data_IF_631008456333
#
_entry.id   IF_631008456333
#
_cell.length_a   1.000
_cell.length_b   1.000
_cell.length_c   1.000
_cell.angle_alpha   90.00
_cell.angle_beta   90.00
_cell.angle_gamma   90.00
#
_symmetry.space_group_name_H-M   'P 1'
#
loop_
_entity.id
_entity.type
_entity.pdbx_description
1 polymer ?
#
# COMPACT_ATOMS: atom_id res chain seq x y z
N UNK A 1 -22.25 -10.17 15.70
CA UNK A 1 -22.49 -9.22 16.61
C UNK A 1 -23.59 -8.35 16.45
N UNK A 2 -23.08 -6.91 15.30
CA UNK A 2 -23.28 -5.93 14.53
C UNK A 2 -24.93 -6.41 13.99
N UNK A 3 -24.97 -7.22 13.49
CA UNK A 3 -26.26 -7.48 12.49
C UNK A 3 -27.36 -7.85 13.60
N UNK A 4 -27.07 -8.80 14.58
CA UNK A 4 -27.98 -9.18 15.93
C UNK A 4 -28.36 -7.54 16.50
N UNK A 5 -27.51 -6.62 16.90
CA UNK A 5 -27.66 -5.43 17.35
C UNK A 5 -28.66 -4.50 16.94
N UNK A 6 -28.58 -4.20 14.81
CA UNK A 6 -29.23 -3.73 14.62
C UNK A 6 -30.73 -4.68 14.45
N UNK A 7 -30.92 -6.17 14.23
CA UNK A 7 -32.27 -6.21 14.57
C UNK A 7 -33.53 -6.06 15.74
N UNK A 8 -32.16 -6.09 17.31
CA UNK A 8 -32.78 -5.67 18.13
C UNK A 8 -32.82 -4.21 18.27
N UNK A 9 -32.34 -3.15 17.80
CA UNK A 9 -32.55 -1.86 17.79
C UNK A 9 -33.94 -1.83 17.47
N UNK A 10 -34.43 -2.43 15.80
CA UNK A 10 -35.53 -2.22 15.38
C UNK A 10 -36.78 -2.84 15.99
N UNK A 11 -36.43 -4.03 16.28
CA UNK A 11 -38.08 -4.88 17.31
C UNK A 11 -37.78 -3.85 19.20
N UNK A 12 -36.79 -2.66 19.43
CA UNK A 12 -37.29 -2.06 20.68
C UNK A 12 -37.82 -0.76 20.09
N UNK A 13 -37.56 -0.46 18.66
CA UNK A 13 -38.43 0.57 18.54
C UNK A 13 -40.12 0.88 17.87
N UNK A 14 -40.18 -0.06 17.41
CA UNK A 14 -42.00 -0.71 16.88
C UNK A 14 -42.58 -0.28 18.29
N UNK A 15 -42.30 -0.68 19.38
CA UNK A 15 -43.07 -0.41 21.23
C UNK A 15 -42.57 1.13 21.08
N UNK A 16 -41.77 1.94 20.84
CA UNK A 16 -41.47 3.14 21.18
C UNK A 16 -42.38 4.46 20.57
N UNK A 17 -42.74 3.60 18.92
CA UNK A 17 -43.25 4.32 18.17
C UNK A 17 -45.05 4.08 17.79
N UNK A 18 -45.40 3.48 18.89
CA UNK A 18 -46.47 2.80 19.31
C UNK A 18 -46.90 4.00 21.13
N UNK A 19 -46.05 3.93 21.16
CA UNK A 19 -46.50 4.93 22.63
C UNK A 19 -46.46 6.27 22.42
N UNK A 20 -45.99 6.95 20.97
CA UNK A 20 -45.80 8.39 20.93
C UNK A 20 -47.47 8.69 20.12
N UNK A 21 -48.50 7.30 20.48
CA UNK A 21 -49.47 7.70 19.60
C UNK A 21 -50.08 8.27 18.14
N UNK A 22 -49.27 8.61 16.85
CA UNK A 22 -48.80 8.93 16.16
C UNK A 22 -49.13 7.74 14.77
N UNK A 23 -50.53 6.99 14.81
CA UNK A 23 -50.57 6.09 13.71
C UNK A 23 -50.50 6.63 12.38
N UNK A 24 -50.25 7.77 11.37
CA UNK A 24 -49.92 7.88 10.71
C UNK A 24 -48.71 7.81 10.09
N UNK A 25 -47.55 7.91 10.90
CA UNK A 25 -46.24 7.78 10.28
C UNK A 25 -45.80 6.08 10.91
N UNK A 26 -46.22 5.65 11.37
CA UNK A 26 -45.89 4.08 11.91
C UNK A 26 -45.57 3.69 10.05
N UNK A 27 -46.12 3.67 8.75
CA UNK A 27 -45.64 2.81 7.66
C UNK A 27 -44.34 3.32 6.67
N UNK A 28 -44.13 4.75 7.36
CA UNK A 28 -42.93 5.56 7.01
C UNK A 28 -41.53 5.35 7.92
N UNK A 29 -41.90 5.18 9.22
CA UNK A 29 -41.41 4.66 10.19
C UNK A 29 -40.35 3.07 9.76
N UNK A 30 -41.41 2.45 9.51
CA UNK A 30 -40.65 0.75 8.96
C UNK A 30 -39.65 1.07 7.56
N UNK A 31 -40.31 1.97 7.00
CA UNK A 31 -39.77 2.30 5.27
C UNK A 31 -38.28 2.84 5.35
N UNK A 32 -38.17 3.82 6.46
CA UNK A 32 -36.78 4.87 6.73
C UNK A 32 -36.01 4.27 7.36
N UNK A 33 -36.25 2.88 8.57
CA UNK A 33 -36.07 2.27 9.04
C UNK A 33 -35.09 0.95 8.34
N UNK A 34 -35.92 0.51 7.45
CA UNK A 34 -35.69 -0.36 6.69
C UNK A 34 -34.38 0.37 5.70
N UNK A 35 -34.57 1.01 4.75
CA UNK A 35 -33.04 2.12 4.24
C UNK A 35 -32.33 2.43 4.94
N UNK A 36 -32.23 2.69 6.48
CA UNK A 36 -30.90 3.03 6.97
C UNK A 36 -30.50 1.86 7.18
N UNK A 37 -31.14 0.71 7.44
CA UNK A 37 -30.16 -0.25 7.44
C UNK A 37 -29.55 -1.04 6.84
N UNK A 38 -30.15 -1.35 5.41
CA UNK A 38 -30.11 -1.03 4.12
C UNK A 38 -28.07 -0.37 3.57
N UNK A 39 -28.48 0.80 3.99
CA UNK A 39 -27.34 1.61 3.50
C UNK A 39 -26.18 1.70 4.61
N UNK A 40 -26.22 1.10 6.05
CA UNK A 40 -25.96 0.64 6.68
C UNK A 40 -24.72 -0.53 6.43
N UNK A 41 -25.69 -1.73 6.19
CA UNK A 41 -25.04 -2.84 5.86
C UNK A 41 -24.08 -2.75 4.32
N UNK A 42 -24.55 -1.58 3.75
CA UNK A 42 -23.64 -1.49 2.31
C UNK A 42 -22.40 -0.59 2.36
N UNK A 43 -22.23 0.07 3.86
CA UNK A 43 -21.30 0.50 3.90
C UNK A 43 -19.57 -0.66 3.95
N UNK A 44 -20.38 -1.85 4.54
CA UNK A 44 -18.92 -2.77 4.58
C UNK A 44 -18.79 -3.05 3.12
N UNK A 45 -19.72 -3.84 1.94
CA UNK A 45 -19.32 -4.14 0.54
C UNK A 45 -18.26 -3.24 -0.21
N UNK A 46 -18.77 -1.88 0.19
CA UNK A 46 -18.48 -0.54 -0.57
C UNK A 46 -16.97 -0.07 -0.06
N UNK A 47 -16.58 -0.79 1.34
CA UNK A 47 -15.44 -0.27 1.99
C UNK A 47 -14.50 -1.47 1.52
N UNK A 48 -15.04 -2.83 1.39
CA UNK A 48 -14.09 -3.82 1.05
C UNK A 48 -14.03 -3.67 -0.72
N UNK A 49 -14.88 -3.42 -1.72
CA UNK A 49 -14.76 -3.17 -3.34
C UNK A 49 -13.52 -2.28 -2.97
N UNK A 50 -13.65 -0.94 -2.46
CA UNK A 50 -12.88 0.29 -2.32
C UNK A 50 -11.06 -0.16 -1.52
N UNK A 51 -11.18 -0.98 -1.04
CA UNK A 51 -9.73 -1.71 -0.49
C UNK A 51 -9.49 -2.72 -2.03
N UNK A 52 -10.03 -3.37 -2.55
CA UNK A 52 -10.22 -4.75 -3.71
C UNK A 52 -9.11 -3.42 -4.59
N UNK A 53 -10.54 -2.10 -5.25
CA UNK A 53 -10.02 -1.58 -6.12
C UNK A 53 -8.43 -0.82 -6.08
N UNK A 54 -8.26 -0.25 -4.97
CA UNK A 54 -6.85 0.16 -4.28
C UNK A 54 -5.94 -0.52 -4.22
N UNK A 55 -6.03 -1.90 -4.43
CA UNK A 55 -4.80 -2.90 -4.24
C UNK A 55 -4.49 -3.41 -5.72
N UNK A 56 -5.66 -3.05 -6.62
CA UNK A 56 -5.81 -3.37 -8.07
C UNK A 56 -4.71 -2.18 -8.92
N UNK A 57 -4.69 -1.47 -8.20
CA UNK A 57 -4.23 0.51 -8.94
C UNK A 57 -2.77 0.05 -8.57
N UNK A 58 -2.27 -1.00 -8.06
CA UNK A 58 -0.57 -0.95 -7.28
C UNK A 58 -0.48 0.21 -6.77
N UNK A 59 -0.96 0.73 -5.68
CA UNK A 59 -0.78 1.68 -4.74
C UNK A 59 0.46 1.70 -4.48
N UNK A 60 1.13 2.41 -4.05
CA UNK A 60 2.78 3.12 -3.21
C UNK A 60 2.36 2.25 -1.61
N UNK A 61 2.49 1.40 -1.20
CA UNK A 61 3.08 1.18 0.50
C UNK A 61 2.68 2.29 1.26
N UNK A 62 2.09 2.52 2.44
CA UNK A 62 1.99 3.52 3.76
C UNK A 62 3.14 4.07 3.56
N UNK A 63 3.27 4.97 4.05
CA UNK A 63 5.22 5.94 4.29
C UNK A 63 5.11 5.48 5.66
N UNK A 64 4.89 4.60 6.65
CA UNK A 64 5.69 4.13 7.70
C UNK A 64 5.52 2.87 7.10
N UNK A 65 5.65 2.37 6.10
CA UNK A 65 6.25 0.98 5.63
C UNK A 65 7.37 1.39 4.66
N UNK A 66 7.29 2.35 3.79
CA UNK A 66 8.06 2.73 2.87
C UNK A 66 9.56 3.43 3.49
N UNK A 67 9.37 4.10 4.75
CA UNK A 67 10.21 4.76 5.36
C UNK A 67 11.83 3.95 5.59
N UNK A 68 11.52 2.94 6.76
CA UNK A 68 12.38 2.23 7.22
C UNK A 68 13.10 1.11 5.83
N UNK A 69 11.97 0.52 4.75
CA UNK A 69 12.84 -0.08 3.60
C UNK A 69 14.05 0.98 2.79
N UNK A 70 13.17 2.82 2.57
CA UNK A 70 14.45 2.95 1.96
C UNK A 70 15.38 3.40 2.70
N UNK A 71 15.40 3.58 4.28
CA UNK A 71 16.80 4.02 4.88
C UNK A 71 17.31 2.43 5.02
N UNK A 72 16.83 1.07 4.83
CA UNK A 72 17.89 0.02 4.83
C UNK A 72 18.54 0.02 3.06
N UNK A 73 17.97 0.21 2.27
CA UNK A 73 18.08 1.04 1.05
C UNK A 73 19.36 1.70 1.23
N UNK A 74 19.59 2.97 1.71
CA UNK A 74 20.46 4.04 1.37
C UNK A 74 21.81 3.53 2.57
N UNK A 75 21.22 2.69 3.48
CA UNK A 75 22.45 2.31 4.35
C UNK A 75 23.29 1.53 3.46
N UNK A 76 22.70 0.49 3.02
CA UNK A 76 23.35 -0.69 2.35
C UNK A 76 24.19 -0.37 0.99
N UNK A 77 23.91 0.98 0.44
CA UNK A 77 24.33 1.61 -0.71
C UNK A 77 25.76 2.86 -0.40
N UNK A 78 25.67 3.02 1.03
CA UNK A 78 26.51 3.89 1.77
C UNK A 78 27.87 3.64 1.02
N UNK A 79 28.15 2.93 0.99
CA UNK A 79 30.03 2.84 0.70
C UNK A 79 30.28 2.99 -0.47
N UNK A 80 28.92 2.84 -1.51
CA UNK A 80 28.94 2.81 -3.12
C UNK A 80 29.20 4.07 -3.91
N UNK A 81 29.68 4.74 -5.28
CA UNK A 81 29.86 5.65 -5.53
C UNK A 81 28.50 5.63 -6.41
N UNK A 82 27.62 5.51 -6.17
CA UNK A 82 25.90 5.63 -6.84
C UNK A 82 25.67 7.16 -6.94
N UNK A 83 25.13 7.41 -8.18
CA UNK A 83 24.94 9.10 -9.17
C UNK A 83 23.58 8.93 -8.65
N UNK A 84 22.64 8.09 -8.58
CA UNK A 84 21.33 7.65 -8.49
C UNK A 84 20.46 6.94 -7.97
N UNK A 85 19.54 6.45 -7.16
CA UNK A 85 18.83 5.15 -6.63
C UNK A 85 17.48 5.48 -6.59
N UNK A 86 17.01 4.99 -7.63
CA UNK A 86 15.09 5.09 -7.39
C UNK A 86 14.65 3.69 -7.02
N UNK A 87 14.18 4.18 -5.87
CA UNK A 87 13.15 3.15 -5.50
C UNK A 87 11.31 2.87 -5.72
N UNK A 88 10.87 2.04 -6.51
CA UNK A 88 9.22 1.17 -6.26
C UNK A 88 9.17 0.63 -5.66
N UNK A 89 7.96 0.51 -5.03
CA UNK A 89 7.46 -0.30 -3.98
C UNK A 89 5.94 -0.40 -4.32
N UNK A 90 5.20 -1.70 -4.66
CA UNK A 90 4.40 -2.10 -4.83
C UNK A 90 3.74 -2.87 -4.14
N UNK A 91 2.62 -2.97 -3.29
CA UNK A 91 2.00 -3.79 -2.63
C UNK A 91 0.93 -4.61 -3.16
N UNK A 92 0.71 -5.51 -3.71
CA UNK A 92 0.05 -6.62 -4.02
C UNK A 92 -0.56 -7.96 -2.96
N UNK A 93 -1.59 -7.39 -1.89
CA UNK A 93 -2.03 -8.11 -0.91
C UNK A 93 -1.22 -8.54 0.24
N UNK A 94 -0.26 -9.80 0.49
CA UNK A 94 0.59 -9.51 1.65
C UNK A 94 1.95 -9.25 1.26
N UNK A 95 2.70 -9.46 0.10
CA UNK A 95 4.30 -9.23 -0.23
C UNK A 95 4.52 -8.18 -0.66
N UNK A 96 5.46 -7.59 -1.06
CA UNK A 96 6.14 -6.46 -1.21
C UNK A 96 7.01 -6.69 -1.95
N UNK A 97 6.95 -6.00 -2.95
CA UNK A 97 7.86 -6.27 -4.55
C UNK A 97 7.91 -4.46 -4.18
N UNK A 98 9.90 -4.74 -4.48
CA UNK A 98 10.30 -3.17 -4.02
C UNK A 98 11.74 -3.51 -5.33
N UNK A 99 11.61 -2.82 -6.09
CA UNK A 99 12.40 -2.38 -7.26
C UNK A 99 13.40 -1.52 -7.51
N UNK A 100 14.50 -2.01 -7.42
CA UNK A 100 15.74 -0.95 -6.88
C UNK A 100 16.27 -0.90 -7.89
N UNK A 101 16.63 0.83 -8.74
CA UNK A 101 17.45 1.00 -9.82
C UNK A 101 18.74 2.08 -9.26
N UNK A 102 19.54 1.20 -9.54
CA UNK A 102 21.22 2.02 -8.98
C UNK A 102 22.06 2.42 -10.17
N UNK A 103 21.90 3.26 -10.68
CA UNK A 103 22.96 3.97 -11.77
C UNK A 103 23.92 4.34 -10.83
N UNK A 104 24.96 3.59 -11.58
CA UNK A 104 26.71 3.87 -11.17
C UNK A 104 27.38 4.38 -12.03
N UNK A 105 28.89 5.08 -11.66
CA UNK A 105 29.65 6.02 -12.90
C UNK A 105 29.96 4.68 -13.74
N UNK A 106 29.78 5.37 -14.62
CA UNK A 106 30.74 4.67 -16.44
C UNK A 106 31.74 3.87 -16.15
N UNK A 107 32.47 4.66 -15.21
CA UNK A 107 33.93 4.09 -14.84
C UNK A 107 34.26 3.20 -13.32
N UNK A 108 33.03 2.61 -12.95
CA UNK A 108 32.23 1.81 -11.75
C UNK A 108 33.20 0.34 -11.92
N UNK A 109 34.52 0.27 -11.35
CA UNK A 109 34.98 -1.14 -11.34
C UNK A 109 34.51 -2.27 -11.01
N UNK A 110 33.89 -2.76 -12.36
CA UNK A 110 32.98 -4.34 -12.55
C UNK A 110 34.54 -5.31 -12.74
N UNK A 111 33.91 -6.20 -11.96
CA UNK A 111 35.25 -7.10 -12.27
C UNK A 111 34.17 -8.35 -12.76
N UNK A 112 33.14 -8.51 -13.11
CA UNK A 112 32.04 -9.24 -13.09
C UNK A 112 30.78 -9.18 -12.83
N UNK A 113 29.86 -11.11 -13.29
CA UNK A 113 28.50 -10.83 -12.91
C UNK A 113 28.41 -11.18 -11.07
N UNK A 114 29.64 -12.26 -10.35
CA UNK A 114 29.49 -12.22 -9.11
C UNK A 114 29.42 -11.03 -8.75
N UNK A 115 29.91 -9.97 -8.65
CA UNK A 115 30.34 -8.77 -7.99
C UNK A 115 28.52 -8.06 -7.55
N UNK A 116 28.17 -7.82 -8.70
CA UNK A 116 26.57 -7.80 -9.31
C UNK A 116 26.12 -8.73 -8.31
N UNK A 117 25.90 -9.94 -8.09
CA UNK A 117 24.97 -10.92 -7.23
C UNK A 117 25.58 -10.60 -5.93
N UNK A 118 26.76 -10.23 -5.50
CA UNK A 118 26.69 -9.67 -3.82
C UNK A 118 26.37 -8.59 -3.37
N UNK A 119 26.35 -7.73 -4.75
CA UNK A 119 25.50 -6.62 -4.70
C UNK A 119 23.63 -6.51 -4.31
N UNK A 120 23.88 -6.95 -5.21
CA UNK A 120 21.95 -7.82 -4.78
C UNK A 120 21.73 -8.70 -3.60
N UNK A 121 22.54 -9.63 -3.23
CA UNK A 121 22.19 -10.66 -2.16
C UNK A 121 22.51 -9.20 -0.89
N UNK A 122 23.31 -8.82 -0.98
CA UNK A 122 23.24 -7.31 0.11
C UNK A 122 22.21 -6.03 0.18
N UNK A 123 21.51 -5.65 -1.25
CA UNK A 123 19.94 -5.26 -0.75
C UNK A 123 18.95 -6.12 -0.51
N UNK A 124 18.74 -6.62 -1.12
CA UNK A 124 17.81 -8.14 -0.69
C UNK A 124 17.90 -8.55 0.54
N UNK A 125 18.88 -8.60 1.29
CA UNK A 125 19.21 -8.90 2.98
C UNK A 125 18.61 -7.89 3.79
N UNK A 126 19.00 -6.50 3.00
CA UNK A 126 18.66 -5.44 3.86
C UNK A 126 17.41 -4.94 4.03
N UNK A 127 16.49 -5.01 2.84
CA UNK A 127 14.98 -4.93 2.60
C UNK A 127 14.38 -6.51 3.22
N UNK A 128 14.48 -7.13 3.09
CA UNK A 128 14.69 -8.75 3.88
C UNK A 128 14.19 -8.68 5.74
N UNK A 129 15.40 -7.95 6.31
CA UNK A 129 15.65 -7.40 7.74
C UNK A 129 14.27 -6.61 8.11
N UNK A 130 13.89 -5.35 7.51
CA UNK A 130 12.86 -4.94 7.47
C UNK A 130 11.35 -5.63 7.32
N UNK A 131 11.25 -6.06 6.02
CA UNK A 131 9.95 -6.77 5.65
C UNK A 131 10.19 -8.31 5.14
N UNK A 132 10.08 -9.61 5.79
CA UNK A 132 10.57 -10.57 5.73
C UNK A 132 9.90 -11.21 4.16
N UNK A 133 8.56 -10.69 4.14
CA UNK A 133 7.76 -10.88 3.02
C UNK A 133 7.51 -10.30 1.95
N UNK A 134 9.03 -10.16 1.07
CA UNK A 134 9.44 -9.06 -0.05
C UNK A 134 10.13 -9.77 -1.18
N UNK A 135 9.42 -9.27 -2.60
CA UNK A 135 10.54 -9.78 -3.01
C UNK A 135 11.27 -8.63 -4.07
N UNK A 136 12.62 -8.35 -3.71
CA UNK A 136 13.35 -7.73 -4.42
C UNK A 136 13.89 -7.76 -5.63
N UNK A 137 13.95 -6.87 -6.63
CA UNK A 137 14.74 -7.01 -8.02
C UNK A 137 15.41 -5.32 -7.90
N UNK A 138 16.47 -6.06 -8.54
CA UNK A 138 17.58 -4.92 -8.78
C UNK A 138 18.25 -4.65 -9.94
N UNK A 139 18.07 -3.35 -10.79
CA UNK A 139 18.74 -3.33 -11.63
C UNK A 139 19.74 -2.34 -11.56
N UNK A 140 21.26 -2.79 -11.96
CA UNK A 140 22.13 -1.91 -11.91
C UNK A 140 22.50 -1.04 -13.08
N UNK A 141 22.84 -0.07 -13.58
CA UNK A 141 22.91 0.52 -14.77
C UNK A 141 23.85 1.53 -15.01
N UNK A 142 24.86 1.96 -15.78
CA UNK A 142 25.43 3.43 -16.03
C UNK A 142 24.54 4.92 -16.59
N UNK A 143 23.42 4.72 -17.18
CA UNK A 143 23.01 5.22 -18.05
C UNK A 143 21.60 5.48 -17.04
N UNK A 144 21.10 6.75 -16.41
CA UNK A 144 19.85 7.31 -15.86
C UNK A 144 18.89 7.35 -16.85
N UNK A 145 18.84 6.99 -17.93
CA UNK A 145 17.49 6.90 -18.84
C UNK A 145 17.34 5.38 -18.34
N UNK A 146 17.80 4.37 -18.21
CA UNK A 146 16.94 3.05 -17.63
C UNK A 146 16.59 2.77 -16.07
N UNK A 147 17.06 3.60 -15.53
CA UNK A 147 16.48 4.08 -14.21
C UNK A 147 14.86 5.23 -14.34
N UNK A 148 14.83 5.92 -14.77
CA UNK A 148 13.76 6.96 -15.08
C UNK A 148 12.30 6.04 -15.29
N UNK A 149 11.48 6.87 -14.61
CA UNK A 149 9.87 6.46 -14.59
C UNK A 149 9.57 6.46 -16.06
N UNK A 150 9.06 5.59 -16.83
CA UNK A 150 8.11 6.05 -17.77
C UNK A 150 7.22 7.01 -17.39
N UNK A 151 6.86 8.36 -17.82
CA UNK A 151 6.27 9.15 -17.26
C UNK A 151 4.90 8.91 -16.26
N UNK A 152 4.89 8.44 -15.70
CA UNK A 152 3.54 8.23 -14.76
C UNK A 152 3.50 8.21 -12.95
N UNK A 153 4.94 8.48 -12.27
CA UNK A 153 5.05 8.53 -10.86
C UNK A 153 5.71 9.77 -10.39
N UNK A 154 5.77 10.50 -9.69
CA UNK A 154 6.52 10.80 -8.75
C UNK A 154 7.68 10.60 -8.27
N UNK A 155 9.03 10.77 -8.35
CA UNK A 155 10.13 10.27 -8.11
C UNK A 155 10.33 10.95 -7.06
N UNK A 156 10.96 10.45 -5.93
CA UNK A 156 11.58 10.76 -4.50
C UNK A 156 13.04 10.62 -4.96
N UNK A 157 13.83 11.31 -5.76
CA UNK A 157 15.02 11.68 -5.68
C UNK A 157 15.58 11.77 -4.76
N UNK A 158 16.35 11.64 -3.85
CA UNK A 158 17.38 12.66 -2.65
C UNK A 158 18.55 12.44 -3.61
N UNK A 159 18.85 13.34 -3.87
CA UNK A 159 19.95 14.33 -4.36
C UNK A 159 21.07 13.97 -3.23
N UNK A 160 22.14 13.16 -3.38
CA UNK A 160 23.40 13.25 -2.36
C UNK A 160 24.39 14.80 -2.76
N UNK A 161 24.23 15.32 -1.36
CA UNK A 161 25.41 16.29 -1.74
C UNK A 161 26.64 15.72 -1.38
#
# INVERSE_FOLDING_TARGET
ALISSGVLLTFCMIPVARFFDREDIVPYVDSVLVIAVVLFCLSVPIRMAKGAIMELLNRAPPRELRRPVLAAIDAALADLPVRQCQVRMVRPGRQLYVMIHVVLPADFPLTGLPQLDTLRERLTSAVSAVYPHQVTDTLFTADAKWAEPCEAMPVVSTPRR
#
